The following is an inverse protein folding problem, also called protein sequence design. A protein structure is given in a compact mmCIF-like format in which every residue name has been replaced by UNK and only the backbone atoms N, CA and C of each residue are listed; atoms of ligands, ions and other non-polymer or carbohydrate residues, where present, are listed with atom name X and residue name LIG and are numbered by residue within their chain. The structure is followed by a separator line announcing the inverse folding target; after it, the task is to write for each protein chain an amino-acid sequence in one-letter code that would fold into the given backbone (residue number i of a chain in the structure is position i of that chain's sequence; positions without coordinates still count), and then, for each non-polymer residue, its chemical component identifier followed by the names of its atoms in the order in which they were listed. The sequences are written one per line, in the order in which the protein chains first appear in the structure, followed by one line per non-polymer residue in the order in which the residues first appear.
data_IF_662772549906
#
_entry.id   IF_662772549906
#
_cell.length_a   1.000
_cell.length_b   1.000
_cell.length_c   1.000
_cell.angle_alpha   90.00
_cell.angle_beta   90.00
_cell.angle_gamma   90.00
#
_symmetry.space_group_name_H-M   'P 1'
#
loop_
_entity.id
_entity.type
_entity.pdbx_description
1 polymer ?
#
# COMPACT_ATOMS: atom_id res chain seq x y z
N UNK A 1 12.36 -3.90 -34.29
CA UNK A 1 11.74 -4.22 -33.38
C UNK A 1 12.35 -4.82 -32.05
N UNK A 2 11.69 -4.01 -31.39
CA UNK A 2 11.99 -3.91 -29.60
C UNK A 2 10.62 -4.51 -28.89
N UNK A 3 10.91 -5.96 -28.39
CA UNK A 3 9.99 -6.65 -28.08
C UNK A 3 9.44 -5.60 -26.65
N UNK A 4 8.39 -5.31 -26.88
CA UNK A 4 7.74 -4.92 -25.53
C UNK A 4 6.57 -5.99 -25.15
N UNK A 5 8.25 -6.68 -24.36
CA UNK A 5 7.12 -7.78 -22.85
C UNK A 5 6.11 -7.02 -22.23
N UNK A 6 5.44 -7.77 -22.31
CA UNK A 6 4.14 -7.39 -20.86
C UNK A 6 4.55 -8.10 -19.84
N UNK A 7 5.52 -7.11 -19.13
CA UNK A 7 5.94 -7.35 -17.74
C UNK A 7 4.48 -6.87 -16.77
N UNK A 8 4.22 -8.01 -16.44
CA UNK A 8 3.11 -8.64 -15.54
C UNK A 8 3.83 -7.81 -14.42
N UNK A 9 2.63 -6.56 -13.99
CA UNK A 9 3.19 -5.37 -12.77
C UNK A 9 2.73 -6.48 -11.96
N UNK A 10 3.38 -6.34 -10.70
CA UNK A 10 3.17 -7.29 -9.56
C UNK A 10 2.12 -6.83 -8.80
N UNK A 11 1.04 -7.54 -8.31
CA UNK A 11 -0.02 -7.37 -8.07
C UNK A 11 -0.01 -7.53 -6.51
N UNK A 12 0.05 -7.13 -5.13
CA UNK A 12 0.58 -7.37 -4.31
C UNK A 12 -1.06 -8.12 -3.69
N UNK A 13 -0.78 -9.00 -2.72
CA UNK A 13 -2.80 -9.30 -1.82
C UNK A 13 -2.87 -8.19 -0.97
N UNK A 14 -4.28 -8.46 -0.38
CA UNK A 14 -4.06 -7.34 0.85
C UNK A 14 -3.06 -7.39 2.15
N UNK A 15 -2.98 -9.07 2.23
CA UNK A 15 -2.06 -9.00 3.37
C UNK A 15 -0.66 -9.16 3.43
N UNK A 16 0.01 -8.69 2.17
CA UNK A 16 1.47 -8.50 1.50
C UNK A 16 1.27 -6.66 1.93
N UNK A 17 0.28 -6.20 1.28
CA UNK A 17 0.59 -4.43 1.98
C UNK A 17 -0.29 -4.37 3.25
N UNK A 18 -0.68 -5.01 3.95
CA UNK A 18 -0.92 -5.24 5.69
C UNK A 18 0.27 -5.14 6.29
N UNK A 19 1.23 -6.15 5.68
CA UNK A 19 2.32 -6.48 6.40
C UNK A 19 3.32 -5.62 5.91
N UNK A 20 3.73 -5.02 4.68
CA UNK A 20 4.68 -4.16 4.41
C UNK A 20 4.03 -2.40 5.07
N UNK A 21 2.87 -2.55 5.30
CA UNK A 21 2.73 -1.29 5.95
C UNK A 21 2.83 -1.14 7.04
N UNK A 22 3.26 -2.49 8.49
CA UNK A 22 3.73 -2.57 9.77
C UNK A 22 5.55 -1.66 9.81
N UNK A 23 6.33 -1.45 8.52
CA UNK A 23 7.26 -0.71 8.32
C UNK A 23 7.25 0.77 8.34
N UNK A 24 6.03 1.21 8.37
CA UNK A 24 5.47 2.67 7.87
C UNK A 24 5.94 3.22 9.13
N UNK A 25 7.15 4.96 8.99
CA UNK A 25 6.96 5.75 9.95
C UNK A 25 5.92 6.20 10.26
N UNK A 26 5.77 7.10 11.56
CA UNK A 26 4.61 7.89 11.83
C UNK A 26 4.30 8.94 11.08
N UNK A 27 3.45 9.15 9.96
CA UNK A 27 3.37 10.09 8.82
C UNK A 27 3.08 11.56 9.64
N UNK A 28 3.07 11.83 10.59
CA UNK A 28 2.69 12.99 11.42
C UNK A 28 4.63 13.62 11.99
N UNK A 29 5.41 12.92 11.81
CA UNK A 29 6.68 12.99 12.12
C UNK A 29 7.78 12.84 11.35
N UNK A 30 7.67 12.33 10.12
CA UNK A 30 8.49 12.16 9.06
C UNK A 30 8.35 13.18 8.03
N UNK A 31 9.01 13.75 7.34
CA UNK A 31 9.37 14.63 6.31
C UNK A 31 9.14 14.09 4.91
N UNK A 32 9.20 12.77 4.85
CA UNK A 32 9.45 12.34 3.84
C UNK A 32 7.82 12.20 3.10
N UNK A 33 7.69 12.19 2.10
CA UNK A 33 6.11 12.38 0.72
C UNK A 33 5.95 10.83 0.17
N UNK A 34 6.76 9.53 0.56
CA UNK A 34 6.98 8.46 0.12
C UNK A 34 7.68 7.60 0.40
N UNK A 35 7.43 6.15 1.20
CA UNK A 35 7.95 5.44 1.66
C UNK A 35 7.56 3.93 1.01
N UNK A 36 8.97 3.36 0.69
CA UNK A 36 9.36 1.99 -0.01
C UNK A 36 9.66 1.11 1.09
N UNK A 37 8.65 0.11 1.10
CA UNK A 37 8.64 -1.28 2.52
C UNK A 37 8.74 -2.23 1.48
N UNK A 38 10.04 -3.28 2.22
CA UNK A 38 10.13 -4.64 1.52
C UNK A 38 8.57 -5.82 1.84
N UNK A 39 8.43 -6.58 0.79
CA UNK A 39 7.24 -7.79 1.30
C UNK A 39 8.33 -8.99 1.47
N UNK A 40 7.81 -9.10 3.30
CA UNK A 40 8.95 -10.90 3.08
C UNK A 40 8.74 -11.56 2.42
N UNK A 41 9.71 -12.59 1.73
CA UNK A 41 9.75 -13.51 1.58
C UNK A 41 9.63 -13.47 -0.29
N UNK A 42 9.63 -12.42 -0.41
CA UNK A 42 9.96 -11.84 -2.20
C UNK A 42 10.68 -10.84 -2.39
N UNK A 43 10.87 -10.39 -3.56
CA UNK A 43 11.73 -9.73 -4.10
C UNK A 43 11.18 -8.35 -4.48
N UNK A 44 9.91 -8.18 -3.91
CA UNK A 44 9.20 -7.65 -4.13
C UNK A 44 8.77 -6.08 -3.32
N UNK A 45 8.73 -4.91 -3.69
CA UNK A 45 8.69 -3.63 -2.57
C UNK A 45 7.50 -3.00 -3.03
N UNK A 46 6.62 -2.33 -2.13
CA UNK A 46 5.66 -1.52 -1.83
C UNK A 46 5.88 -0.17 -1.70
N UNK A 47 5.12 0.99 -2.65
CA UNK A 47 5.40 1.82 -2.55
C UNK A 47 4.25 3.03 -2.07
N UNK A 48 4.24 3.44 -0.57
CA UNK A 48 3.30 4.24 -0.15
C UNK A 48 3.47 5.63 -0.01
N UNK A 49 1.89 6.30 -0.50
CA UNK A 49 2.41 8.11 -0.50
C UNK A 49 2.08 8.72 1.04
N UNK A 50 2.75 10.13 1.30
CA UNK A 50 1.89 10.53 2.49
C UNK A 50 0.97 11.32 2.13
N UNK A 51 -0.36 11.10 2.20
CA UNK A 51 -1.77 12.36 2.00
C UNK A 51 -2.10 12.83 3.03
N UNK A 52 -2.14 14.32 2.79
CA UNK A 52 -3.13 15.08 3.88
C UNK A 52 -3.88 14.42 4.03
N UNK A 53 -5.02 14.44 5.05
CA UNK A 53 -6.37 14.26 4.97
C UNK A 53 -7.24 14.96 6.41
N UNK A 54 -8.29 15.45 5.58
CA UNK A 54 -9.01 16.18 6.58
C UNK A 54 -10.19 15.34 7.31
N UNK A 55 -10.17 15.73 8.79
CA UNK A 55 -11.51 14.66 9.68
C UNK A 55 -12.33 15.89 9.74
N UNK A 56 -13.55 15.16 10.10
CA UNK A 56 -14.75 15.78 9.93
C UNK A 56 -14.30 17.24 11.16
N UNK A 57 -13.90 16.95 12.03
CA UNK A 57 -13.84 18.05 12.70
C UNK A 57 -13.08 19.52 12.34
N UNK A 58 -12.95 19.37 10.88
CA UNK A 58 -11.48 20.32 10.02
C UNK A 58 -10.17 20.52 10.60
N UNK A 59 -9.82 19.27 11.68
CA UNK A 59 -8.30 18.99 11.71
C UNK A 59 -7.50 18.37 10.70
N UNK A 60 -6.31 19.03 10.36
CA UNK A 60 -5.83 18.39 9.24
C UNK A 60 -4.45 17.23 10.06
N UNK A 61 -4.28 15.95 9.25
CA UNK A 61 -3.77 15.12 9.71
C UNK A 61 -2.91 14.07 8.48
N UNK A 62 -1.80 13.26 8.24
CA UNK A 62 -1.07 13.16 7.68
C UNK A 62 -1.57 11.61 7.85
N UNK A 63 -1.74 11.17 6.78
CA UNK A 63 -1.30 9.70 6.52
C UNK A 63 -1.09 8.61 5.49
N UNK A 64 -0.31 7.63 5.61
CA UNK A 64 -0.35 6.71 4.56
C UNK A 64 -1.22 6.30 3.56
N UNK A 65 -1.18 6.25 2.44
CA UNK A 65 -2.08 5.73 1.23
C UNK A 65 -1.06 4.74 0.54
N UNK A 66 -1.91 3.47 -0.11
CA UNK A 66 -1.19 2.41 -1.07
C UNK A 66 -1.99 3.10 -2.19
N UNK A 67 -1.58 3.27 -3.47
CA UNK A 67 -1.98 3.63 -4.86
C UNK A 67 -1.61 2.56 -5.44
N UNK A 68 -2.66 1.40 -5.28
CA UNK A 68 -2.65 0.29 -6.56
C UNK A 68 -3.13 -1.05 -7.05
N UNK A 69 -3.24 -1.57 -7.36
CA UNK A 69 -4.19 -2.71 -8.01
C UNK A 69 -4.05 -4.13 -6.58
N UNK A 70 -4.99 -4.27 -5.87
CA UNK A 70 -4.60 -5.28 -4.72
C UNK A 70 -5.79 -6.49 -5.09
N UNK A 71 -4.65 -7.93 -5.10
CA UNK A 71 -5.96 -9.08 -5.07
C UNK A 71 -6.53 -9.35 -3.61
N UNK A 72 -7.95 -8.98 -4.01
CA UNK A 72 -8.87 -9.74 -2.57
C UNK A 72 -8.87 -11.03 -2.86
N UNK A 73 -8.63 -11.84 -1.92
CA UNK A 73 -9.47 -13.44 -1.87
C UNK A 73 -10.95 -13.25 -1.61
N UNK A 74 -11.44 -13.83 -2.27
CA UNK A 74 -12.99 -13.92 -2.19
C UNK A 74 -13.32 -14.90 -0.84
N UNK A 75 -12.81 -15.71 -0.07
CA UNK A 75 -13.17 -16.74 1.24
C UNK A 75 -13.55 -15.40 2.53
N UNK A 76 -12.83 -13.94 1.95
CA UNK A 76 -12.89 -12.85 3.17
C UNK A 76 -14.76 -12.36 2.93
N UNK A 77 -15.48 -12.93 2.02
CA UNK A 77 -16.61 -12.04 1.91
C UNK A 77 -17.84 -13.60 1.98
N UNK A 78 -17.16 -14.34 2.17
CA UNK A 78 -17.90 -15.55 2.67
C UNK A 78 -18.70 -15.36 4.29
N UNK A 79 -17.80 -14.83 5.07
CA UNK A 79 -18.69 -14.32 6.34
C UNK A 79 -20.09 -13.47 6.31
N UNK A 80 -20.67 -14.17 5.78
CA UNK A 80 -22.37 -13.53 6.43
C UNK A 80 -23.08 -14.61 5.99
N UNK A 81 -23.28 -15.32 7.04
CA UNK A 81 -24.04 -16.60 7.77
C UNK A 81 -24.90 -15.41 8.89
#
# INVERSE_FOLDING_TARGET
MSSSENKIKFIPMLSQVEEASSQLPDPTKTDETSFTADISGTNHKITFEKIQVYRSDKTKTYKWTYKGRLFINSKFLSKTE
#
